data_IF_613258667708
#
_entry.id   IF_613258667708
#
_cell.length_a   1.000
_cell.length_b   1.000
_cell.length_c   1.000
_cell.angle_alpha   90.00
_cell.angle_beta   90.00
_cell.angle_gamma   90.00
#
_symmetry.space_group_name_H-M   'P 1'
#
loop_
_entity.id
_entity.type
_entity.pdbx_description
1 polymer ?
#
# COMPACT_ATOMS: atom_id res chain seq x y z
N UNK A 1 20.59 3.03 26.46
CA UNK A 1 21.97 2.23 26.72
C UNK A 1 21.96 2.19 25.56
N UNK A 2 22.67 1.13 24.54
CA UNK A 2 23.34 1.56 23.38
C UNK A 2 22.68 0.62 22.14
N UNK A 3 22.44 1.01 21.40
CA UNK A 3 22.24 0.89 19.78
C UNK A 3 22.75 -0.46 19.20
N UNK A 4 22.27 -1.74 19.29
CA UNK A 4 22.78 -2.61 19.10
C UNK A 4 22.21 -3.13 17.70
N UNK A 5 22.11 -3.13 16.44
CA UNK A 5 21.62 -3.82 15.39
C UNK A 5 22.10 -4.99 15.24
N UNK A 6 21.41 -5.71 15.52
CA UNK A 6 21.39 -7.47 15.57
C UNK A 6 21.07 -7.56 14.32
N UNK A 7 22.26 -7.59 13.50
CA UNK A 7 22.51 -8.24 11.99
C UNK A 7 22.41 -9.92 12.26
N UNK A 8 21.49 -10.17 11.70
CA UNK A 8 21.29 -11.77 11.39
C UNK A 8 21.38 -11.84 9.93
N UNK A 9 21.90 -13.06 9.44
CA UNK A 9 22.26 -13.13 7.89
C UNK A 9 21.13 -14.84 8.19
N UNK A 10 20.40 -14.64 6.61
CA UNK A 10 19.43 -15.85 6.67
C UNK A 10 20.36 -16.77 5.81
N UNK A 11 19.97 -18.34 5.55
CA UNK A 11 20.74 -19.41 4.66
C UNK A 11 20.79 -18.51 3.59
N UNK A 12 20.17 -17.73 2.73
CA UNK A 12 20.15 -17.34 1.40
C UNK A 12 21.39 -16.00 1.24
N UNK A 13 21.89 -15.78 2.30
CA UNK A 13 22.32 -14.47 2.33
C UNK A 13 21.81 -13.12 1.82
N UNK A 14 20.58 -13.52 2.07
CA UNK A 14 19.92 -12.14 1.83
C UNK A 14 20.07 -11.41 3.04
N UNK A 15 20.56 -9.83 2.96
CA UNK A 15 20.71 -8.91 3.89
C UNK A 15 19.13 -8.55 4.04
N UNK A 16 18.31 -9.30 5.10
CA UNK A 16 17.34 -8.38 6.29
C UNK A 16 17.59 -7.62 7.04
N UNK A 17 17.59 -6.62 5.86
CA UNK A 17 16.97 -5.43 6.42
C UNK A 17 15.67 -5.35 7.59
N UNK A 18 15.80 -5.86 9.11
CA UNK A 18 14.72 -5.24 9.77
C UNK A 18 14.17 -4.56 9.07
N UNK A 19 12.87 -4.25 8.11
CA UNK A 19 11.81 -3.23 7.90
C UNK A 19 11.69 -2.95 9.13
N UNK A 20 11.61 -2.22 9.83
CA UNK A 20 10.92 -1.54 10.81
C UNK A 20 9.47 -2.07 11.01
N UNK A 21 8.62 -3.36 11.04
CA UNK A 21 8.15 -3.87 10.89
C UNK A 21 6.71 -2.78 11.78
N UNK A 22 6.02 -1.91 11.79
CA UNK A 22 4.82 -1.75 12.05
C UNK A 22 4.21 -3.08 11.12
N UNK A 23 4.33 -4.29 12.55
CA UNK A 23 3.13 -4.52 12.32
C UNK A 23 1.45 -4.28 12.33
N UNK A 24 1.32 -3.15 12.06
CA UNK A 24 0.54 -2.88 11.51
C UNK A 24 -0.85 -3.95 11.40
N UNK A 25 -1.33 -4.39 12.61
CA UNK A 25 -2.51 -5.68 12.59
C UNK A 25 -2.76 -4.87 11.52
N UNK A 26 -3.60 -6.18 10.84
CA UNK A 26 -4.97 -5.79 9.97
C UNK A 26 -6.00 -4.92 10.10
N UNK A 27 -6.24 -4.69 11.26
CA UNK A 27 -7.71 -4.34 12.06
C UNK A 27 -6.95 -2.71 11.82
N UNK A 28 -5.83 -2.43 11.71
CA UNK A 28 -5.38 -1.02 11.00
C UNK A 28 -5.81 -0.46 9.87
N UNK A 29 -6.17 -1.39 9.27
CA UNK A 29 -7.01 -1.13 7.51
C UNK A 29 -8.18 -1.41 7.75
N UNK A 30 -8.60 0.28 7.86
CA UNK A 30 -10.17 -0.04 7.71
C UNK A 30 -11.15 -0.62 6.31
N UNK A 31 -10.42 -0.74 5.57
CA UNK A 31 -11.05 -1.24 4.14
C UNK A 31 -11.51 -2.63 3.85
N UNK A 32 -12.58 -3.05 3.75
CA UNK A 32 -13.28 -3.95 3.95
C UNK A 32 -12.63 -4.95 2.75
N UNK A 33 -11.72 -4.50 1.31
CA UNK A 33 -11.80 -5.65 0.32
C UNK A 33 -10.35 -5.81 0.80
N UNK A 34 -9.65 -6.90 0.29
CA UNK A 34 -8.69 -7.25 0.04
C UNK A 34 -8.30 -8.28 -1.53
N UNK A 35 -7.38 -8.31 -1.82
CA UNK A 35 -6.65 -9.10 -3.06
C UNK A 35 -5.09 -9.64 -2.85
N UNK A 36 -5.23 -10.98 -3.30
CA UNK A 36 -3.62 -11.60 -3.91
C UNK A 36 -3.15 -10.74 -4.65
N UNK A 37 -2.12 -10.08 -4.47
CA UNK A 37 -1.50 -9.59 -5.59
C UNK A 37 -0.24 -10.82 -6.28
N UNK A 38 -0.43 -11.51 -7.36
CA UNK A 38 0.52 -12.27 -7.85
C UNK A 38 2.12 -11.53 -8.43
N UNK A 39 1.74 -10.40 -8.74
CA UNK A 39 3.31 -9.85 -8.72
C UNK A 39 4.31 -9.90 -7.35
N UNK A 40 4.05 -10.26 -6.39
CA UNK A 40 4.44 -9.68 -5.60
C UNK A 40 3.95 -11.15 -4.05
N UNK A 41 3.16 -11.66 -4.32
CA UNK A 41 2.93 -12.86 -3.55
C UNK A 41 2.20 -12.41 -2.54
N UNK A 42 1.64 -11.63 -2.17
CA UNK A 42 1.34 -11.08 -0.87
C UNK A 42 -0.47 -10.90 -1.22
N UNK A 43 -0.90 -10.87 -0.25
CA UNK A 43 -2.20 -9.52 -0.13
C UNK A 43 -2.21 -8.15 0.17
N UNK A 44 -2.76 -7.54 -0.71
CA UNK A 44 -2.84 -6.17 -0.70
C UNK A 44 -4.40 -6.03 -0.38
N UNK A 45 -4.53 -4.91 0.16
CA UNK A 45 -5.82 -3.67 0.34
C UNK A 45 -6.53 -3.33 -1.21
N UNK A 46 -7.14 -3.22 -1.35
CA UNK A 46 -7.60 -3.00 -3.03
C UNK A 46 -8.14 -1.53 -2.94
N UNK A 47 -7.75 -0.65 -1.82
CA UNK A 47 -7.99 0.76 -1.99
C UNK A 47 -6.32 1.24 -1.27
N UNK A 48 -5.98 1.03 -0.36
CA UNK A 48 -4.54 1.68 0.15
C UNK A 48 -3.70 1.19 -0.03
N UNK A 49 -3.69 0.14 -1.10
CA UNK A 49 -2.30 -0.96 -1.69
C UNK A 49 -1.34 -1.46 -0.67
N UNK A 50 -1.74 -1.68 0.82
CA UNK A 50 -0.92 -1.74 1.58
C UNK A 50 -1.21 -3.45 1.85
N UNK A 51 0.71 -3.86 1.72
CA UNK A 51 0.88 -5.49 1.48
C UNK A 51 0.56 -5.99 2.73
N UNK A 52 0.22 -7.06 2.73
CA UNK A 52 0.20 -7.64 4.49
C UNK A 52 0.51 -9.10 4.22
N UNK A 53 1.15 -9.48 5.27
CA UNK A 53 2.58 -10.80 5.32
C UNK A 53 1.36 -12.12 5.94
N UNK A 54 0.87 -12.91 5.07
CA UNK A 54 0.18 -13.93 5.85
C UNK A 54 0.26 -15.18 5.29
N UNK A 55 0.51 -16.55 6.24
CA UNK A 55 0.29 -17.64 5.61
C UNK A 55 -0.95 -17.67 4.94
N UNK A 56 -0.85 -18.62 4.13
CA UNK A 56 -2.25 -18.45 3.11
C UNK A 56 -3.66 -19.62 3.49
N UNK A 57 -3.34 -20.07 4.93
CA UNK A 57 -4.32 -21.05 5.71
C UNK A 57 -5.19 -19.74 6.38
N UNK A 58 -4.31 -18.72 7.38
CA UNK A 58 -4.35 -17.75 8.42
C UNK A 58 -5.26 -17.00 7.52
N UNK A 59 -5.00 -16.24 6.75
CA UNK A 59 -5.44 -15.83 5.09
C UNK A 59 -6.87 -16.15 4.72
N UNK A 60 -6.98 -17.45 4.52
CA UNK A 60 -8.61 -17.97 4.69
C UNK A 60 -9.28 -17.86 5.52
N UNK A 61 -8.69 -18.30 6.82
CA UNK A 61 -9.68 -18.08 8.09
C UNK A 61 -10.27 -16.63 8.42
N UNK A 62 -9.12 -15.74 8.72
CA UNK A 62 -9.50 -14.49 8.66
C UNK A 62 -10.56 -13.64 7.67
N UNK A 63 -10.48 -13.52 6.15
CA UNK A 63 -10.33 -12.73 5.23
C UNK A 63 -11.74 -14.05 3.88
N UNK A 64 -11.43 -15.12 4.26
CA UNK A 64 -12.22 -15.31 3.06
C UNK A 64 -13.17 -14.70 2.38
N UNK A 65 -14.44 -13.88 3.48
CA UNK A 65 -15.17 -13.32 3.11
C UNK A 65 -14.96 -11.82 1.98
N UNK A 66 -13.72 -11.96 2.29
CA UNK A 66 -13.23 -9.91 2.55
C UNK A 66 -12.57 -10.26 1.25
N UNK A 67 -12.01 -11.62 0.75
CA UNK A 67 -10.72 -11.57 -0.66
C UNK A 67 -11.72 -11.37 -1.47
N UNK A 68 -11.17 -10.47 -2.48
CA UNK A 68 -11.66 -9.86 -3.86
C UNK A 68 -10.63 -11.12 -4.07
N UNK A 69 -11.17 -12.21 -5.15
CA UNK A 69 -10.03 -13.23 -6.17
C UNK A 69 -9.47 -12.70 -7.59
N UNK A 70 -10.43 -11.51 -7.79
CA UNK A 70 -9.95 -10.86 -9.65
C UNK A 70 -9.37 -9.50 -9.37
N UNK A 71 -8.68 -8.81 -8.89
CA UNK A 71 -8.43 -7.59 -8.47
C UNK A 71 -7.06 -7.64 -9.07
N UNK A 72 -7.19 -6.79 -10.25
CA UNK A 72 -5.96 -6.30 -10.58
C UNK A 72 -5.67 -4.84 -10.16
N UNK A 73 -4.67 -5.33 -9.46
CA UNK A 73 -3.31 -4.22 -8.98
C UNK A 73 -3.23 -2.67 -9.93
N UNK A 74 -2.59 -3.66 -10.93
CA UNK A 74 -1.78 -2.90 -12.02
C UNK A 74 -2.59 -1.54 -12.40
N UNK A 75 -3.80 -2.15 -13.17
CA UNK A 75 -4.78 -1.39 -13.65
C UNK A 75 -5.09 -0.52 -12.45
N UNK A 76 -5.49 -0.64 -11.32
CA UNK A 76 -5.55 -0.07 -10.06
C UNK A 76 -4.72 1.27 -9.81
N UNK A 77 -3.41 0.78 -10.03
CA UNK A 77 -1.75 1.50 -9.45
C UNK A 77 -2.05 2.64 -10.78
N UNK A 78 -2.44 2.16 -12.02
CA UNK A 78 -2.46 3.58 -12.93
C UNK A 78 -3.70 3.82 -12.82
N UNK A 79 -4.70 3.77 -12.36
CA UNK A 79 -5.75 4.72 -12.40
C UNK A 79 -5.33 5.70 -11.05
N UNK A 80 -4.87 5.33 -9.85
CA UNK A 80 -4.76 5.63 -8.96
C UNK A 80 -3.84 6.85 -9.14
N UNK A 81 -2.79 6.64 -9.99
CA UNK A 81 -1.32 7.72 -10.15
C UNK A 81 -2.20 8.55 -11.39
N UNK A 82 -2.92 8.35 -12.74
CA UNK A 82 -3.83 9.04 -13.43
C UNK A 82 -4.30 10.38 -12.42
N UNK A 83 -5.24 10.00 -11.25
CA UNK A 83 -5.90 10.71 -10.59
C UNK A 83 -4.88 11.70 -9.64
N UNK A 84 -3.78 11.36 -9.55
CA UNK A 84 -3.15 12.45 -8.73
C UNK A 84 -2.75 13.18 -9.11
N UNK A 85 -2.62 12.75 -10.55
CA UNK A 85 -1.88 13.61 -11.51
C UNK A 85 -2.69 14.68 -11.92
N UNK A 86 -3.66 14.01 -12.21
CA UNK A 86 -5.11 15.45 -12.01
C UNK A 86 -5.30 16.11 -11.28
N UNK A 87 -5.35 15.83 -10.10
CA UNK A 87 -6.20 16.44 -8.79
C UNK A 87 -5.12 17.74 -9.08
N UNK A 88 -3.33 17.47 -8.86
CA UNK A 88 -2.37 18.37 -9.00
C UNK A 88 -2.24 19.47 -10.35
N UNK A 89 -3.03 18.69 -11.14
CA UNK A 89 -3.33 19.70 -12.63
C UNK A 89 -4.05 21.33 -11.75
N UNK A 90 -5.19 20.43 -11.63
CA UNK A 90 -6.81 20.80 -11.09
C UNK A 90 -6.08 22.08 -9.77
N UNK A 91 -5.29 21.60 -9.08
CA UNK A 91 -4.68 22.54 -8.13
C UNK A 91 -3.62 23.50 -8.46
N UNK A 92 -3.12 23.13 -9.19
CA UNK A 92 -2.03 24.43 -9.59
C UNK A 92 -2.99 25.53 -10.44
N UNK A 93 -4.25 24.97 -11.44
CA UNK A 93 -5.23 25.83 -12.03
C UNK A 93 -5.79 26.66 -11.26
N UNK A 94 -6.14 26.45 -9.94
CA UNK A 94 -7.07 26.53 -8.77
C UNK A 94 -6.34 27.59 -8.23
N UNK A 95 -5.15 27.65 -8.05
CA UNK A 95 -4.07 28.26 -7.47
C UNK A 95 -3.93 30.06 -8.82
N UNK A 96 -3.26 29.33 -10.18
CA UNK A 96 -3.34 30.94 -10.93
C UNK A 96 -4.75 31.28 -11.07
N UNK A 97 -5.94 30.92 -10.61
CA UNK A 97 -7.15 31.76 -11.17
C UNK A 97 -6.88 32.23 -9.12
N UNK A 98 -6.48 31.78 -8.65
CA UNK A 98 -6.64 32.47 -7.26
C UNK A 98 -5.78 34.28 -7.48
N UNK A 99 -4.51 33.60 -8.05
CA UNK A 99 -3.49 34.56 -8.36
C UNK A 99 -3.81 36.12 -8.92
N UNK A 100 -4.30 35.29 -9.83
CA UNK A 100 -5.16 36.38 -10.77
C UNK A 100 -6.49 36.90 -10.36
N UNK A 101 -7.22 36.49 -9.43
CA UNK A 101 -8.19 37.34 -8.72
C UNK A 101 -7.85 38.20 -7.73
N UNK A 102 -6.53 37.81 -7.41
CA UNK A 102 -5.95 38.97 -5.97
C UNK A 102 -5.11 40.14 -6.75
N UNK A 103 -4.93 40.15 -7.82
CA UNK A 103 -4.23 40.96 -8.79
C UNK A 103 -5.03 42.08 -9.28
N UNK A 104 -6.76 41.77 -9.15
CA UNK A 104 -7.60 42.91 -9.66
C UNK A 104 -8.26 43.13 -9.05
#
# INVERSE_FOLDING_TARGET
>A
MKNEKILSQDEHFKMNYDRIYFTKSISSCPHKYMSFDFNDGNYKCTNCFYSFYFNKKEAQKLFGKKILKNFDFDKAYKQYSDNILEKKRNEKISESLKDLYELY
#
